data_IF_995762024663
#
_entry.id   IF_995762024663
#
_cell.length_a   1.000
_cell.length_b   1.000
_cell.length_c   1.000
_cell.angle_alpha   90.00
_cell.angle_beta   90.00
_cell.angle_gamma   90.00
#
_symmetry.space_group_name_H-M   'P 1'
#
loop_
_entity.id
_entity.type
_entity.pdbx_description
1 polymer ?
#
# COMPACT_ATOMS: atom_id res chain seq x y z
N UNK A 1 5.87 -9.32 -17.14
CA UNK A 1 4.33 -8.80 -17.68
C UNK A 1 4.64 -8.00 -18.34
N UNK A 2 4.35 -7.53 -19.65
CA UNK A 2 3.98 -6.20 -20.00
C UNK A 2 2.89 -4.92 -19.40
N UNK A 3 3.14 -4.14 -18.60
CA UNK A 3 2.57 -3.14 -18.15
C UNK A 3 1.79 -2.01 -19.05
N UNK A 4 2.47 -1.89 -19.91
CA UNK A 4 2.17 -0.73 -21.02
C UNK A 4 0.26 -1.06 -21.55
N UNK A 5 -0.69 0.11 -21.00
CA UNK A 5 -1.61 0.12 -21.09
C UNK A 5 -2.87 -0.65 -20.31
N UNK A 6 -2.14 -1.11 -19.16
CA UNK A 6 -2.46 -1.53 -17.93
C UNK A 6 -3.07 -0.30 -16.98
N UNK A 7 -4.36 -0.32 -16.16
CA UNK A 7 -4.77 0.22 -15.22
C UNK A 7 -4.53 0.03 -13.96
N UNK A 8 -3.81 0.79 -13.05
CA UNK A 8 -3.47 0.54 -11.85
C UNK A 8 -4.36 1.29 -10.88
N UNK A 9 -5.38 0.98 -9.99
CA UNK A 9 -5.77 2.14 -8.96
C UNK A 9 -4.63 1.65 -7.69
N UNK A 10 -4.44 2.78 -7.26
CA UNK A 10 -3.18 3.64 -6.09
C UNK A 10 -3.77 4.06 -5.05
N UNK A 11 -4.07 3.47 -3.62
CA UNK A 11 -4.35 4.04 -2.81
C UNK A 11 -3.52 4.76 -1.75
N UNK A 12 -3.74 5.55 -1.37
CA UNK A 12 -2.64 6.70 -0.68
C UNK A 12 -1.59 7.34 -1.15
N UNK A 13 -2.12 7.76 -2.62
CA UNK A 13 -0.84 8.00 -3.96
C UNK A 13 -0.77 9.51 -3.76
N UNK A 14 -1.12 10.35 -2.35
CA UNK A 14 -1.02 12.27 -2.26
C UNK A 14 0.52 11.89 -1.96
N UNK A 15 1.23 11.24 -1.41
CA UNK A 15 2.70 11.25 -0.89
C UNK A 15 3.42 9.98 -1.19
N UNK A 16 4.70 9.80 -0.84
CA UNK A 16 5.62 9.08 -0.34
C UNK A 16 5.42 8.03 -1.40
N UNK A 17 5.15 6.17 -0.68
CA UNK A 17 5.33 5.47 -1.55
C UNK A 17 4.60 5.43 -2.77
N UNK A 18 3.03 5.83 -2.14
CA UNK A 18 1.89 5.00 -3.25
C UNK A 18 2.04 6.61 -4.38
N UNK A 19 2.77 7.83 -4.42
CA UNK A 19 2.83 9.05 -5.31
C UNK A 19 4.46 8.02 -5.85
N UNK A 20 5.25 7.59 -5.50
CA UNK A 20 6.61 7.01 -6.20
C UNK A 20 6.18 5.86 -7.07
N UNK A 21 5.40 4.90 -6.78
CA UNK A 21 4.82 3.80 -7.20
C UNK A 21 3.71 4.68 -8.78
N UNK A 22 3.03 5.81 -8.30
CA UNK A 22 2.44 6.26 -9.46
C UNK A 22 3.16 6.49 -10.75
N UNK A 23 4.32 7.50 -9.97
CA UNK A 23 5.07 7.94 -11.11
C UNK A 23 5.79 6.82 -12.07
N UNK A 24 6.51 5.67 -11.12
CA UNK A 24 7.30 4.31 -11.84
C UNK A 24 5.93 3.80 -12.51
N UNK A 25 5.07 3.58 -12.47
CA UNK A 25 4.66 2.70 -13.29
C UNK A 25 3.80 3.66 -14.47
N UNK A 26 3.64 5.10 -14.21
CA UNK A 26 2.97 5.81 -15.54
C UNK A 26 4.49 5.74 -16.26
N UNK A 27 5.78 5.54 -16.14
CA UNK A 27 6.98 5.83 -16.90
C UNK A 27 7.15 4.10 -18.03
N UNK A 28 6.18 3.54 -16.91
CA UNK A 28 6.10 1.96 -17.92
C UNK A 28 4.84 1.97 -18.74
N UNK A 29 4.45 3.11 -18.69
CA UNK A 29 3.01 3.30 -19.82
C UNK A 29 1.78 2.90 -19.06
N UNK A 30 1.77 2.45 -17.47
CA UNK A 30 0.52 2.49 -16.92
C UNK A 30 -0.68 3.26 -17.01
N UNK A 31 -1.74 3.44 -17.12
CA UNK A 31 -2.71 4.38 -16.90
C UNK A 31 -3.05 4.09 -15.34
N UNK A 32 -2.45 5.57 -14.61
CA UNK A 32 -2.58 5.48 -12.94
C UNK A 32 -3.87 6.12 -12.79
N UNK A 33 -4.65 5.27 -11.91
CA UNK A 33 -5.74 6.23 -11.29
C UNK A 33 -5.33 6.21 -9.37
N UNK A 34 -5.25 7.84 -8.98
CA UNK A 34 -4.72 7.97 -7.61
C UNK A 34 -5.92 8.46 -7.15
N UNK A 35 -5.61 7.83 -5.59
CA UNK A 35 -6.77 8.02 -4.65
C UNK A 35 -6.10 8.61 -3.22
N UNK A 36 -6.34 9.26 -2.52
CA UNK A 36 -5.88 9.81 -1.31
C UNK A 36 -6.94 10.97 -0.57
N UNK A 37 -6.89 11.81 0.53
CA UNK A 37 -7.50 12.64 1.10
C UNK A 37 -6.93 14.18 0.17
N UNK A 38 -5.62 14.58 -0.13
CA UNK A 38 -5.27 15.45 -0.31
C UNK A 38 -5.44 15.77 -1.68
N UNK A 39 -6.56 16.31 -2.35
CA UNK A 39 -6.92 16.39 -3.17
C UNK A 39 -5.99 17.52 -4.12
N UNK A 40 -5.18 18.70 -3.92
CA UNK A 40 -4.31 19.36 -4.32
C UNK A 40 -2.93 18.35 -5.12
N UNK A 41 -2.45 17.78 -3.71
CA UNK A 41 -1.45 16.41 -4.03
C UNK A 41 -1.38 15.59 -5.35
N UNK A 42 -2.95 15.09 -5.04
CA UNK A 42 -3.42 14.02 -6.01
C UNK A 42 -3.51 14.75 -7.16
N UNK A 43 -3.95 16.07 -7.61
CA UNK A 43 -3.90 16.47 -8.86
C UNK A 43 -2.50 16.85 -9.57
N UNK A 44 -1.82 17.51 -9.02
CA UNK A 44 -0.49 17.39 -9.21
C UNK A 44 0.20 16.04 -9.67
N UNK A 45 0.23 15.23 -8.99
CA UNK A 45 0.38 14.18 -9.64
C UNK A 45 -0.39 13.62 -10.39
N UNK A 46 -1.30 14.07 -10.90
CA UNK A 46 -2.50 13.33 -12.32
C UNK A 46 -1.81 13.66 -13.20
N UNK A 47 -1.77 14.92 -13.10
CA UNK A 47 -1.03 15.86 -14.03
C UNK A 47 0.43 15.22 -14.37
N UNK A 48 1.25 15.32 -13.80
CA UNK A 48 2.45 14.99 -14.14
C UNK A 48 2.48 12.94 -14.55
N UNK A 49 1.31 12.43 -14.21
CA UNK A 49 1.45 11.22 -14.73
C UNK A 49 0.37 10.40 -15.91
N UNK A 50 -0.19 11.90 -16.24
CA UNK A 50 -1.35 11.55 -17.30
C UNK A 50 -2.50 10.72 -17.18
N UNK A 51 -2.62 10.73 -15.51
CA UNK A 51 -3.35 10.34 -14.53
C UNK A 51 -4.67 10.53 -14.20
N UNK A 52 -5.44 9.68 -13.39
CA UNK A 52 -6.46 10.21 -12.96
C UNK A 52 -6.59 10.59 -11.45
N UNK A 53 -7.02 11.86 -10.90
CA UNK A 53 -7.02 11.84 -9.07
C UNK A 53 -8.29 11.73 -9.06
N UNK A 54 -8.97 10.79 -8.01
CA UNK A 54 -10.18 10.81 -7.29
C UNK A 54 -9.95 11.07 -5.87
N UNK A 55 -10.48 11.71 -5.26
CA UNK A 55 -10.45 12.05 -3.53
C UNK A 55 -11.50 11.02 -2.75
N UNK A 56 -10.41 10.05 -2.21
CA UNK A 56 -11.75 9.42 -1.29
C UNK A 56 -10.96 9.60 0.25
N UNK A 57 -11.70 9.53 1.13
CA UNK A 57 -10.86 8.99 2.51
C UNK A 57 -11.85 7.75 2.67
N UNK A 58 -10.50 6.75 3.08
CA UNK A 58 -11.01 5.08 3.05
C UNK A 58 -11.64 4.98 4.41
N UNK A 59 -11.84 5.73 5.53
CA UNK A 59 -12.53 5.28 6.54
C UNK A 59 -13.85 5.47 6.09
N UNK A 60 -14.02 5.93 5.18
CA UNK A 60 -15.91 5.98 4.69
C UNK A 60 -16.04 4.85 3.84
N UNK A 61 -17.58 3.91 3.85
CA UNK A 61 -17.82 3.31 2.69
C UNK A 61 -18.44 3.72 1.54
N UNK A 62 -18.88 4.42 1.73
CA UNK A 62 -19.46 5.61 0.58
C UNK A 62 -18.36 6.18 -0.33
N UNK A 63 -16.95 6.87 0.02
CA UNK A 63 -16.00 7.00 -0.55
C UNK A 63 -15.46 6.04 -1.06
N UNK A 64 -15.07 4.92 -0.57
CA UNK A 64 -14.82 3.44 -1.19
C UNK A 64 -15.63 3.32 -2.22
N UNK A 65 -16.85 3.49 -2.09
CA UNK A 65 -17.71 2.98 -3.54
C UNK A 65 -17.68 3.74 -4.52
N UNK A 66 -17.72 5.37 -3.90
CA UNK A 66 -17.46 6.34 -5.09
C UNK A 66 -16.03 6.20 -5.81
N UNK A 67 -14.95 5.47 -4.96
CA UNK A 67 -13.50 5.32 -5.85
C UNK A 67 -13.78 4.43 -6.63
N UNK A 68 -14.01 3.52 -6.34
CA UNK A 68 -14.62 2.04 -7.62
C UNK A 68 -15.28 2.62 -8.50
N UNK A 69 -16.61 3.24 -8.30
CA UNK A 69 -17.70 3.88 -9.21
C UNK A 69 -16.53 4.56 -10.45
N UNK A 70 -15.58 5.29 -9.70
CA UNK A 70 -15.13 6.57 -10.66
C UNK A 70 -13.98 5.58 -11.43
N UNK A 71 -13.31 4.72 -10.76
CA UNK A 71 -12.30 4.05 -11.24
C UNK A 71 -12.82 3.38 -12.62
N UNK A 72 -13.95 2.89 -12.72
CA UNK A 72 -14.80 2.63 -13.80
C UNK A 72 -14.68 0.78 -14.22
N UNK A 73 -15.21 0.47 -14.59
CA UNK A 73 -15.34 -1.11 -14.65
C UNK A 73 -14.31 -2.16 -15.00
N UNK A 74 -13.09 -1.81 -15.14
CA UNK A 74 -11.89 -2.36 -15.37
C UNK A 74 -10.79 -1.46 -14.83
N UNK A 75 -9.87 -2.86 -14.32
CA UNK A 75 -8.59 -2.30 -13.35
C UNK A 75 -8.20 -4.16 -13.64
N UNK A 76 -6.70 -3.34 -13.78
CA UNK A 76 -5.49 -4.49 -14.02
C UNK A 76 -4.51 -4.70 -12.80
N UNK A 77 -4.53 -3.99 -12.19
CA UNK A 77 -3.72 -3.90 -10.97
C UNK A 77 -4.56 -2.92 -9.63
N UNK A 78 -3.91 -3.12 -8.33
CA UNK A 78 -4.56 -2.76 -7.18
C UNK A 78 -3.17 -2.42 -6.43
N UNK A 79 -2.91 -1.64 -6.27
CA UNK A 79 -1.86 -0.95 -4.99
C UNK A 79 -2.41 -0.73 -3.77
N UNK A 80 -3.08 -1.31 -2.59
CA UNK A 80 -3.42 -0.84 -1.43
C UNK A 80 -1.99 -0.48 -0.28
N UNK A 81 -1.91 0.65 -1.01
CA UNK A 81 -0.34 1.91 0.04
C UNK A 81 -1.09 2.40 0.96
N UNK A 82 -2.36 2.70 1.02
CA UNK A 82 -2.91 4.14 2.43
C UNK A 82 -2.74 3.70 3.53
N UNK A 83 -2.14 3.78 4.56
CA UNK A 83 -1.98 3.49 5.74
C UNK A 83 -1.95 4.60 6.77
N UNK A 84 -2.07 4.26 7.93
CA UNK A 84 -1.42 5.69 9.37
C UNK A 84 -0.48 4.78 10.26
N UNK A 85 0.12 5.67 10.56
CA UNK A 85 0.79 5.22 12.27
C UNK A 85 0.81 5.87 12.73
N UNK A 86 -0.78 6.39 13.45
CA UNK A 86 -0.46 6.94 14.91
C UNK A 86 -0.05 6.20 16.06
N UNK A 87 0.61 7.06 17.01
CA UNK A 87 1.32 6.55 18.04
C UNK A 87 0.33 5.59 19.13
N UNK A 88 0.07 4.17 19.47
CA UNK A 88 -0.82 3.26 19.59
C UNK A 88 -0.10 2.39 20.42
N UNK A 89 0.55 2.72 21.49
CA UNK A 89 1.12 1.57 22.21
C UNK A 89 -0.26 0.99 23.15
N UNK A 90 0.12 -0.34 23.22
CA UNK A 90 -0.66 -1.21 23.94
C UNK A 90 -1.42 -0.64 25.44
N UNK A 91 -0.19 -0.53 26.11
CA UNK A 91 -0.73 -0.16 27.71
C UNK A 91 -1.16 1.43 28.08
N UNK A 92 -1.28 2.07 27.07
CA UNK A 92 -1.93 3.37 27.35
C UNK A 92 -1.94 4.19 26.28
N UNK A 93 -2.43 3.84 25.18
CA UNK A 93 -2.79 4.58 23.77
C UNK A 93 -4.33 4.65 24.01
N UNK A 94 -4.50 5.55 23.05
CA UNK A 94 -5.74 5.63 23.03
C UNK A 94 -6.56 4.88 22.06
N UNK A 95 -7.67 4.58 22.53
CA UNK A 95 -8.66 4.01 21.91
C UNK A 95 -9.20 4.14 20.54
N UNK A 96 -9.18 5.53 20.50
CA UNK A 96 -9.38 5.72 19.06
C UNK A 96 -8.00 5.70 17.81
N UNK A 97 -6.93 5.71 18.56
CA UNK A 97 -5.76 5.47 17.12
C UNK A 97 -5.92 3.71 17.02
N UNK A 98 -6.65 2.94 18.01
CA UNK A 98 -6.87 1.40 17.32
C UNK A 98 -7.85 0.95 16.28
N UNK A 99 -8.96 2.38 16.67
CA UNK A 99 -10.09 2.20 15.63
C UNK A 99 -9.72 2.57 14.17
N UNK A 100 -9.00 3.65 14.55
CA UNK A 100 -8.46 4.54 12.95
C UNK A 100 -7.47 3.37 12.37
N UNK A 101 -6.57 3.00 13.10
CA UNK A 101 -5.54 1.84 12.70
C UNK A 101 -6.03 0.31 11.85
N UNK A 102 -6.87 -0.13 12.65
CA UNK A 102 -7.62 -0.70 11.98
C UNK A 102 -8.74 -0.74 10.94
N UNK A 103 -9.28 0.37 10.92
CA UNK A 103 -10.02 1.18 9.64
C UNK A 103 -9.39 1.12 8.76
N UNK A 104 -8.15 1.86 8.44
CA UNK A 104 -7.90 2.26 7.38
C UNK A 104 -6.26 1.00 6.53
N UNK A 105 -5.84 0.33 7.81
CA UNK A 105 -4.76 -0.33 7.38
C UNK A 105 -5.26 -1.94 6.93
N UNK A 106 -6.42 -2.24 7.77
CA UNK A 106 -6.91 -3.59 7.89
C UNK A 106 -8.49 -3.30 6.92
N UNK A 107 -9.37 -2.89 7.57
CA UNK A 107 -10.56 -3.03 6.73
C UNK A 107 -11.07 -1.95 5.30
N UNK A 108 -10.34 -0.92 4.85
CA UNK A 108 -10.42 -0.55 3.91
C UNK A 108 -9.41 -1.34 2.82
N UNK A 109 -8.35 -1.57 3.08
CA UNK A 109 -7.60 -2.84 2.24
C UNK A 109 -8.43 -4.07 2.13
N UNK A 110 -8.98 -4.20 2.94
CA UNK A 110 -10.01 -5.89 2.26
C UNK A 110 -10.69 -5.45 1.67
N UNK A 111 -11.63 -4.19 1.94
CA UNK A 111 -13.00 -3.52 1.17
C UNK A 111 -12.24 -3.75 -0.53
N UNK A 112 -11.28 -2.65 -0.57
CA UNK A 112 -10.56 -2.59 -1.45
C UNK A 112 -10.16 -3.53 -2.73
N UNK A 113 -9.75 -4.81 -1.73
CA UNK A 113 -9.53 -6.11 -2.65
C UNK A 113 -10.95 -7.15 -2.81
N UNK A 114 -12.06 -6.31 -2.72
CA UNK A 114 -13.13 -7.12 -2.49
C UNK A 114 -14.12 -6.57 -3.59
N UNK A 115 -13.96 -4.86 -4.08
CA UNK A 115 -14.11 -4.75 -4.66
C UNK A 115 -13.82 -4.60 -6.56
N UNK A 116 -11.94 -4.82 -5.99
CA UNK A 116 -11.26 -4.77 -6.94
C UNK A 116 -11.47 -6.33 -8.13
N UNK A 117 -11.84 -7.22 -7.37
CA UNK A 117 -11.76 -8.25 -8.06
C UNK A 117 -12.82 -9.02 -8.44
N UNK A 118 -14.04 -8.25 -9.31
CA UNK A 118 -14.74 -8.00 -10.18
C UNK A 118 -14.50 -7.34 -11.21
N UNK A 119 -13.61 -6.27 -10.82
CA UNK A 119 -12.87 -5.27 -12.12
C UNK A 119 -11.65 -6.16 -12.62
N UNK A 120 -11.33 -6.79 -12.40
CA UNK A 120 -10.19 -7.48 -13.05
C UNK A 120 -10.68 -8.64 -13.86
N UNK A 121 -9.87 -8.81 -15.33
CA UNK A 121 -9.96 -9.92 -16.07
C UNK A 121 -10.46 -11.27 -16.21
N UNK A 122 -11.55 -11.64 -16.22
CA UNK A 122 -12.18 -13.35 -15.45
C UNK A 122 -11.70 -14.45 -15.37
N UNK A 123 -10.38 -14.24 -17.47
CA UNK A 123 -9.94 -15.01 -17.52
C UNK A 123 -8.44 -14.92 -17.11
N UNK A 124 -7.54 -13.68 -17.44
CA UNK A 124 -6.22 -13.60 -16.77
C UNK A 124 -5.98 -13.05 -15.51
N UNK A 125 -7.25 -12.55 -14.83
CA UNK A 125 -7.18 -11.95 -13.90
C UNK A 125 -6.59 -10.46 -13.23
N UNK A 126 -6.15 -9.98 -12.40
CA UNK A 126 -5.16 -8.97 -11.91
C UNK A 126 -4.13 -9.06 -11.38
N UNK A 127 -3.72 -7.95 -10.90
CA UNK A 127 -2.30 -8.07 -9.48
C UNK A 127 -2.74 -7.24 -8.79
N UNK A 128 -2.55 -8.06 -6.90
CA UNK A 128 -2.96 -7.47 -6.02
C UNK A 128 -1.56 -6.97 -5.36
N UNK A 129 -1.31 -5.66 -4.75
CA UNK A 129 -0.30 -5.62 -3.87
C UNK A 129 -0.80 -4.58 -2.82
N UNK A 130 -0.16 -4.97 -1.28
CA UNK A 130 -0.90 -4.94 -0.02
C UNK A 130 0.60 -4.59 0.40
N UNK A 131 0.30 -3.00 0.87
CA UNK A 131 1.74 -2.94 1.24
C UNK A 131 1.66 -2.78 3.22
N UNK A 132 2.94 -3.57 3.85
CA UNK A 132 2.74 -4.07 5.02
C UNK A 132 3.54 -3.47 5.38
N UNK A 133 4.85 -3.96 6.40
CA UNK A 133 6.04 -3.44 7.37
C UNK A 133 6.61 -4.35 7.75
N UNK A 134 8.25 -4.17 7.90
CA UNK A 134 8.99 -4.98 8.37
C UNK A 134 8.15 -4.86 10.00
N UNK A 135 7.25 -4.44 10.52
CA UNK A 135 6.33 -4.33 11.45
C UNK A 135 5.30 -5.30 11.57
N UNK A 136 5.31 -5.85 10.27
CA UNK A 136 4.10 -7.21 10.00
C UNK A 136 5.36 -8.37 9.95
N UNK A 137 6.43 -8.83 9.96
CA UNK A 137 7.01 -9.71 10.75
C UNK A 137 8.06 -9.97 12.08
N UNK A 138 7.68 -8.90 12.72
CA UNK A 138 8.33 -8.41 13.95
C UNK A 138 7.92 -7.01 14.50
N UNK A 139 7.47 -7.36 15.77
CA UNK A 139 6.90 -5.74 16.34
C UNK A 139 8.13 -5.68 17.29
N UNK A 140 8.58 -4.43 16.45
CA UNK A 140 9.42 -2.95 17.35
C UNK A 140 9.15 -2.75 18.59
N UNK A 141 9.99 -2.44 19.76
CA UNK A 141 10.05 -1.97 20.72
C UNK A 141 8.89 -1.05 20.72
N UNK A 142 8.74 -0.03 19.68
CA UNK A 142 7.83 0.79 19.80
C UNK A 142 6.45 0.39 18.65
N UNK A 143 6.15 -0.59 18.32
CA UNK A 143 5.42 -0.91 17.31
C UNK A 143 3.89 -1.07 17.63
N UNK A 144 4.11 -0.82 18.81
CA UNK A 144 2.78 -1.34 19.57
C UNK A 144 1.16 -1.68 18.54
N UNK A 145 0.32 -0.85 18.52
CA UNK A 145 -1.15 -1.62 17.56
C UNK A 145 -0.89 -1.99 16.38
N UNK A 146 0.18 -0.51 15.91
CA UNK A 146 0.42 -0.29 14.44
C UNK A 146 0.86 -1.72 14.13
N UNK A 147 1.79 -2.78 14.53
CA UNK A 147 2.16 -3.71 14.32
C UNK A 147 1.29 -4.78 14.02
N UNK A 148 0.49 -4.56 14.71
CA UNK A 148 -0.56 -6.14 14.71
C UNK A 148 -1.48 -5.52 13.77
N UNK A 149 -1.74 -4.14 12.93
CA UNK A 149 -2.43 -4.57 11.83
C UNK A 149 -1.20 -5.14 10.90
N UNK A 150 -0.26 -4.25 10.64
CA UNK A 150 0.81 -5.11 9.67
C UNK A 150 1.16 -6.45 9.58
N UNK A 151 0.64 -7.49 10.73
CA UNK A 151 0.33 -8.31 10.69
C UNK A 151 -0.57 -9.34 9.95
N UNK A 152 -1.82 -8.08 10.46
CA UNK A 152 -3.17 -8.76 9.69
C UNK A 152 -3.14 -8.35 8.96
N UNK A 153 -2.53 -7.30 7.56
CA UNK A 153 -2.42 -7.47 6.31
C UNK A 153 -1.90 -8.35 5.85
N UNK A 154 -0.85 -9.03 6.44
CA UNK A 154 -0.11 -10.32 5.70
C UNK A 154 -1.26 -11.20 5.88
N UNK A 155 -2.02 -11.50 6.91
CA UNK A 155 -3.02 -12.75 7.18
C UNK A 155 -4.14 -12.41 6.00
N UNK A 156 -4.50 -11.49 5.86
CA UNK A 156 -5.31 -10.85 5.15
C UNK A 156 -5.31 -11.60 3.66
N UNK A 157 -3.94 -10.67 3.17
CA UNK A 157 -2.97 -11.08 1.76
C UNK A 157 -3.29 -13.02 1.63
N UNK A 158 -2.73 -13.28 2.89
CA UNK A 158 -2.36 -15.33 2.55
C UNK A 158 -3.47 -15.81 2.55
N UNK A 159 -4.92 -15.28 2.88
CA UNK A 159 -6.62 -15.76 3.32
C UNK A 159 -6.61 -15.52 2.03
N UNK A 160 -6.60 -14.25 1.35
CA UNK A 160 -7.23 -13.80 -0.05
C UNK A 160 -6.50 -15.00 -1.62
N UNK A 161 -5.19 -14.74 -1.29
CA UNK A 161 -4.53 -16.21 -2.10
C UNK A 161 -5.22 -17.48 -1.75
N UNK A 162 -5.37 -18.09 -1.15
CA UNK A 162 -6.04 -19.58 -1.02
C UNK A 162 -7.25 -19.26 -1.26
N UNK A 163 -8.30 -18.31 -1.10
CA UNK A 163 -9.69 -18.45 -1.93
C UNK A 163 -9.34 -17.98 -3.31
N UNK A 164 -8.69 -17.28 -3.70
CA UNK A 164 -8.89 -16.86 -5.19
C UNK A 164 -8.07 -18.30 -5.81
N UNK A 165 -7.11 -18.87 -5.12
CA UNK A 165 -6.46 -20.20 -5.50
C UNK A 165 -7.96 -21.38 -6.07
N UNK A 166 -8.53 -21.76 -4.48
CA UNK A 166 -9.87 -22.76 -4.41
C UNK A 166 -11.01 -21.93 -5.40
N UNK A 167 -11.19 -20.85 -5.92
CA UNK A 167 -11.97 -20.56 -6.74
C UNK A 167 -11.46 -20.22 -8.44
N UNK A 168 -9.92 -21.35 -8.48
CA UNK A 168 -9.50 -21.01 -9.89
C UNK A 168 -9.31 -19.30 -10.41
N UNK A 169 -9.41 -18.72 -9.21
CA UNK A 169 -8.98 -17.31 -9.67
C UNK A 169 -7.59 -16.81 -10.06
N UNK A 170 -7.13 -16.31 -11.20
CA UNK A 170 -5.80 -16.14 -11.71
C UNK A 170 -5.52 -14.94 -11.14
N UNK A 171 -5.80 -14.51 -10.15
CA UNK A 171 -5.31 -12.91 -9.56
C UNK A 171 -4.03 -13.39 -8.44
N UNK A 172 -3.64 -12.49 -9.09
CA UNK A 172 -2.11 -12.81 -7.90
C UNK A 172 -2.13 -11.71 -7.22
N UNK A 173 -1.31 -12.06 -5.89
CA UNK A 173 -1.18 -11.19 -4.52
C UNK A 173 -0.23 -11.57 -3.86
N UNK A 174 0.57 -10.15 -4.11
CA UNK A 174 1.40 -9.75 -2.81
C UNK A 174 1.62 -8.72 -2.36
N UNK A 175 2.55 -9.09 -0.87
CA UNK A 175 2.72 -8.08 0.04
C UNK A 175 4.11 -7.20 -0.12
N UNK A 176 4.26 -6.35 -0.29
CA UNK A 176 5.12 -5.56 0.10
C UNK A 176 5.45 -5.00 1.68
N UNK A 177 6.86 -5.45 2.18
CA UNK A 177 7.15 -4.93 3.51
C UNK A 177 8.28 -4.23 3.45
N UNK A 178 8.15 -3.19 3.34
CA UNK A 178 9.19 -1.70 3.93
C UNK A 178 9.63 -2.15 5.34
N UNK A 179 10.99 -1.67 5.72
CA UNK A 179 11.37 -1.08 6.68
C UNK A 179 11.18 0.48 6.95
N UNK A 180 12.37 1.05 7.50
CA UNK A 180 12.10 2.79 7.39
C UNK A 180 12.29 3.20 5.85
N UNK A 181 11.39 4.19 5.48
CA UNK A 181 11.47 5.03 4.18
C UNK A 181 11.08 6.35 4.75
N UNK A 182 12.06 7.16 4.02
CA UNK A 182 11.57 8.70 4.24
C UNK A 182 9.89 9.03 3.72
N UNK A 183 9.29 9.14 4.42
CA UNK A 183 7.98 9.26 3.86
C UNK A 183 7.14 10.29 4.93
N UNK A 184 6.50 11.13 4.83
CA UNK A 184 5.67 11.59 5.94
C UNK A 184 4.70 10.86 7.00
N UNK A 185 4.51 9.50 6.41
CA UNK A 185 4.06 7.97 7.30
C UNK A 185 5.27 8.33 8.93
N UNK A 186 6.31 8.60 8.28
CA UNK A 186 7.43 8.03 9.54
C UNK A 186 7.15 9.28 10.65
N UNK A 187 7.34 10.66 10.15
CA UNK A 187 6.88 11.86 10.97
C UNK A 187 5.75 11.15 12.04
N UNK A 188 4.52 10.74 11.05
CA UNK A 188 3.20 10.22 12.26
C UNK A 188 3.76 9.04 13.17
N UNK A 189 4.25 8.13 12.89
CA UNK A 189 5.06 7.17 13.63
C UNK A 189 5.51 7.50 14.85
N UNK A 190 6.70 8.59 14.75
CA UNK A 190 7.63 9.25 15.86
C UNK A 190 6.90 10.69 16.39
N UNK A 191 6.05 10.81 16.02
CA UNK A 191 5.30 11.72 16.49
C UNK A 191 5.22 11.70 17.83
N UNK A 192 5.58 12.94 19.20
CA UNK A 192 6.25 13.00 20.07
C UNK A 192 7.73 12.21 20.56
N UNK A 193 8.24 11.68 19.44
CA UNK A 193 9.59 11.24 19.93
C UNK A 193 10.82 11.61 18.95
N UNK A 194 10.62 12.91 18.54
CA UNK A 194 10.90 13.57 17.11
C UNK A 194 12.43 13.30 17.16
N UNK A 195 13.34 13.53 18.61
CA UNK A 195 14.68 13.05 18.43
C UNK A 195 15.02 11.81 18.27
N UNK A 196 14.26 10.55 17.88
CA UNK A 196 14.43 9.16 18.13
C UNK A 196 14.51 9.12 16.28
N UNK A 197 13.09 9.77 15.65
CA UNK A 197 13.25 10.20 14.22
C UNK A 197 14.90 10.44 13.86
N UNK A 198 15.32 11.79 14.49
CA UNK A 198 16.55 12.46 14.24
C UNK A 198 17.78 11.69 14.46
N UNK A 199 18.12 10.33 15.03
CA UNK A 199 19.01 9.71 15.66
C UNK A 199 18.55 8.53 14.64
N UNK A 200 17.78 8.37 14.32
CA UNK A 200 17.89 7.01 13.79
C UNK A 200 18.47 7.61 12.16
N UNK A 201 18.00 8.70 11.73
CA UNK A 201 18.62 9.32 9.91
C UNK A 201 19.93 9.90 10.03
N UNK A 202 20.32 10.03 11.60
CA UNK A 202 22.27 10.02 11.45
C UNK A 202 22.74 8.20 11.84
N UNK A 203 22.37 7.47 12.17
CA UNK A 203 22.14 5.94 12.54
C UNK A 203 22.61 5.36 11.00
N UNK A 204 21.81 5.56 9.74
CA UNK A 204 21.56 4.92 8.78
C UNK A 204 20.88 5.38 7.57
N UNK A 205 20.84 5.54 6.05
CA UNK A 205 19.90 5.90 5.06
C UNK A 205 19.23 4.99 5.22
N UNK A 206 18.26 6.00 5.10
CA UNK A 206 16.74 5.50 5.17
C UNK A 206 16.35 4.94 3.66
N UNK A 207 15.58 3.91 3.26
CA UNK A 207 14.89 3.81 2.20
C UNK A 207 13.92 5.30 1.47
N UNK A 208 14.37 5.12 0.26
CA UNK A 208 13.76 6.36 -0.43
C UNK A 208 12.34 5.47 -1.13
N UNK A 209 10.92 6.37 -1.51
CA UNK A 209 10.10 5.77 -2.06
C UNK A 209 10.35 4.67 -3.28
N UNK A 210 11.24 5.66 -3.86
CA UNK A 210 11.40 4.84 -4.91
C UNK A 210 12.01 3.49 -4.95
N UNK A 211 12.38 3.48 -3.84
CA UNK A 211 13.34 1.73 -3.69
C UNK A 211 12.01 1.00 -3.43
N UNK A 212 10.96 1.21 -2.90
CA UNK A 212 9.44 0.40 -2.65
C UNK A 212 8.81 0.43 -3.95
N UNK A 213 9.12 1.27 -5.01
CA UNK A 213 8.28 1.37 -6.21
C UNK A 213 8.99 0.54 -7.12
N UNK A 214 10.42 0.43 -7.17
CA UNK A 214 10.75 -0.57 -8.09
C UNK A 214 10.71 -2.29 -7.56
N UNK A 215 10.62 -2.43 -6.36
CA UNK A 215 9.84 -3.87 -5.60
C UNK A 215 8.80 -4.32 -6.28
N UNK A 216 8.10 -3.18 -6.11
CA UNK A 216 6.40 -2.96 -6.53
C UNK A 216 6.40 -3.64 -8.41
N UNK A 217 7.36 -2.69 -8.94
CA UNK A 217 7.77 -3.37 -10.41
C UNK A 217 8.01 -4.31 -10.74
N UNK A 218 9.08 -4.84 -9.73
CA UNK A 218 9.52 -6.30 -9.72
C UNK A 218 8.21 -7.65 -9.60
N UNK A 219 7.69 -7.35 -8.72
CA UNK A 219 6.39 -8.16 -8.72
C UNK A 219 5.94 -8.45 -10.24
N UNK A 220 5.42 -6.78 -10.20
CA UNK A 220 4.08 -6.36 -11.71
C UNK A 220 5.11 -7.38 -12.37
N UNK A 221 6.73 -7.16 -12.90
CA UNK A 221 7.12 -7.66 -14.72
C UNK A 221 7.05 -8.82 -14.52
N UNK A 222 7.30 -9.96 -13.11
CA UNK A 222 7.54 -11.13 -13.23
C UNK A 222 6.77 -11.95 -14.15
N UNK A 223 6.32 -12.68 -15.10
CA UNK A 223 6.03 -13.76 -15.67
C UNK A 223 4.46 -14.21 -14.97
N UNK A 224 3.80 -14.27 -16.32
CA UNK A 224 2.64 -14.70 -15.56
C UNK A 224 2.14 -15.93 -14.99
N UNK A 225 3.15 -16.85 -15.25
CA UNK A 225 2.70 -18.26 -13.90
C UNK A 225 3.95 -17.89 -12.92
N UNK A 226 4.27 -17.00 -12.70
CA UNK A 226 5.19 -16.57 -11.66
C UNK A 226 4.41 -15.88 -10.55
N UNK A 227 4.16 -16.13 -9.42
CA UNK A 227 3.99 -15.54 -8.28
C UNK A 227 4.85 -14.88 -6.98
N UNK A 228 5.03 -13.65 -7.14
CA UNK A 228 5.70 -13.43 -6.08
C UNK A 228 4.89 -13.05 -4.65
N UNK A 229 4.73 -13.59 -3.53
CA UNK A 229 4.16 -13.58 -2.30
C UNK A 229 4.26 -12.34 -1.43
N UNK A 230 5.66 -11.99 -1.60
CA UNK A 230 6.17 -11.46 -0.15
C UNK A 230 7.45 -10.84 -0.27
N UNK A 231 7.65 -9.66 0.01
CA UNK A 231 9.06 -8.86 -0.82
C UNK A 231 9.68 -8.04 0.47
N UNK A 232 10.22 -8.54 1.71
CA UNK A 232 10.98 -7.41 2.53
C UNK A 232 12.14 -6.89 1.88
N UNK A 233 12.75 -5.20 2.47
CA UNK A 233 13.22 -4.55 1.70
C UNK A 233 13.05 -3.59 3.24
N UNK A 234 14.72 -2.93 3.23
CA UNK A 234 14.72 -2.69 4.49
C UNK A 234 16.47 -1.74 4.20
N UNK A 235 16.86 -0.26 4.78
CA UNK A 235 17.96 0.30 4.63
C UNK A 235 19.19 -1.05 5.33
N UNK A 236 19.92 -1.12 4.61
CA UNK A 236 20.81 -1.96 5.15
C UNK A 236 21.61 -2.15 6.46
N UNK A 237 21.20 -0.75 6.45
CA UNK A 237 22.00 -0.59 8.35
C UNK A 237 20.62 -1.02 9.56
N UNK A 238 19.88 -0.70 8.85
CA UNK A 238 18.67 -1.16 9.72
C UNK A 238 19.02 -2.21 10.66
N UNK A 239 18.72 -2.60 11.89
CA UNK A 239 19.35 -4.12 13.07
C UNK A 239 17.69 -4.59 12.34
N UNK A 240 18.08 -5.90 12.78
CA UNK A 240 17.14 -6.79 12.90
C UNK A 240 15.99 -7.05 13.69
#
# INVERSE_FOLDING_TARGET
MILKDKRALITGASSGIGAACARALAEEGVRVILSGRNETALKELAEATDGKAITADLREEEDIKHLFAQAGERIDILINNAGIAPRAPIIDGDPENFRELLEVNVLALTRCCQLALPRFDPVKGGHIINLSSMSGHRVPPSGGFYAATKFAVRAVTEALRYELKAGGNRTRVATISPGFVDTPLLNLYFKGSEDKLEALKEEFDMLEPVDVAKAVLHVLQAPEHVEIGDIQLRPAGQGV
#
